data_IF_242760728891
#
_entry.id   IF_242760728891
#
_cell.length_a   1.000
_cell.length_b   1.000
_cell.length_c   1.000
_cell.angle_alpha   90.00
_cell.angle_beta   90.00
_cell.angle_gamma   90.00
#
_symmetry.space_group_name_H-M   'P 1'
#
loop_
_entity.id
_entity.type
_entity.pdbx_description
1 polymer ?
#
# COMPACT_ATOMS: atom_id res chain seq x y z
N UNK A 1 8.52 17.19 3.43
CA UNK A 1 8.74 16.69 4.48
C UNK A 1 8.65 15.42 4.98
N UNK A 2 9.06 15.32 6.08
CA UNK A 2 9.36 13.87 6.45
C UNK A 2 8.75 13.30 7.66
N UNK A 3 7.63 12.73 7.96
CA UNK A 3 6.90 12.57 9.06
C UNK A 3 7.93 11.45 10.21
N UNK A 4 8.20 11.06 11.26
CA UNK A 4 9.29 10.02 12.20
C UNK A 4 7.94 9.77 13.12
N UNK A 5 8.50 8.86 13.57
CA UNK A 5 8.14 8.03 15.08
C UNK A 5 6.65 7.67 14.58
N UNK A 6 6.10 7.42 13.87
CA UNK A 6 4.73 6.58 13.42
C UNK A 6 3.67 7.70 14.13
N UNK A 7 2.65 7.15 14.73
CA UNK A 7 1.46 7.46 15.56
C UNK A 7 1.60 8.33 16.46
N UNK A 8 3.01 7.91 17.36
CA UNK A 8 2.31 7.72 18.73
C UNK A 8 2.32 7.42 19.95
N UNK A 9 1.38 6.52 19.16
CA UNK A 9 0.16 5.29 20.24
C UNK A 9 0.70 4.16 20.45
N UNK A 10 1.17 3.51 21.07
CA UNK A 10 1.28 1.40 21.58
C UNK A 10 -0.02 1.12 20.46
N UNK A 11 0.09 0.02 19.57
CA UNK A 11 -0.96 -0.72 19.19
C UNK A 11 -1.49 -0.57 17.98
N UNK A 12 -0.54 0.89 17.08
CA UNK A 12 -0.91 1.19 16.45
C UNK A 12 0.43 1.29 15.09
N UNK A 13 0.81 0.81 14.18
CA UNK A 13 1.67 0.57 13.61
C UNK A 13 2.29 1.80 12.25
N UNK A 14 3.34 1.81 11.84
CA UNK A 14 3.57 2.87 10.54
C UNK A 14 2.74 2.70 9.78
N UNK A 15 1.80 1.71 9.17
CA UNK A 15 1.31 1.59 8.09
C UNK A 15 0.20 2.71 8.29
N UNK A 16 -0.79 2.63 9.85
CA UNK A 16 -1.88 3.46 10.18
C UNK A 16 -0.96 4.90 10.44
N UNK A 17 0.14 5.03 10.54
CA UNK A 17 0.88 6.63 10.56
C UNK A 17 0.62 7.23 9.23
N UNK A 18 1.02 6.21 8.15
CA UNK A 18 1.26 6.94 6.87
C UNK A 18 0.10 7.32 6.45
N UNK A 19 -0.95 6.10 6.38
CA UNK A 19 -2.63 6.92 5.88
C UNK A 19 -3.46 8.10 7.07
N UNK A 20 -3.01 8.28 8.21
CA UNK A 20 -3.66 9.12 8.58
C UNK A 20 -3.00 10.13 8.65
N UNK A 21 -1.54 10.38 8.15
CA UNK A 21 -0.42 11.90 7.52
C UNK A 21 -1.34 12.17 5.91
N UNK A 22 -1.52 10.60 5.27
CA UNK A 22 -2.37 11.34 4.01
C UNK A 22 -3.45 11.75 4.22
N UNK A 23 -4.28 11.55 5.16
CA UNK A 23 -5.29 11.79 4.90
C UNK A 23 -5.46 13.19 5.90
N UNK A 24 -4.92 13.71 6.62
CA UNK A 24 -3.64 14.85 7.14
C UNK A 24 -3.97 15.73 6.51
N UNK A 25 -3.11 15.57 5.54
CA UNK A 25 -2.76 16.66 4.01
C UNK A 25 -3.45 16.48 3.06
N UNK A 26 -4.88 15.80 3.06
CA UNK A 26 -5.49 15.53 1.56
C UNK A 26 -4.49 15.01 0.33
N UNK A 27 -3.80 14.44 1.05
CA UNK A 27 -3.00 13.55 -0.60
C UNK A 27 -3.85 12.87 -1.65
N UNK A 28 -3.89 13.06 -2.31
CA UNK A 28 -4.29 12.18 -3.20
C UNK A 28 -4.06 10.57 -4.01
N UNK A 29 -2.62 9.96 -3.26
CA UNK A 29 -2.59 8.81 -3.32
C UNK A 29 -1.55 8.62 -2.33
N UNK A 30 -1.59 7.23 -2.35
CA UNK A 30 -0.17 6.81 -1.17
C UNK A 30 0.42 6.19 -1.84
N UNK A 31 1.98 6.37 -1.94
CA UNK A 31 2.87 5.49 -3.10
C UNK A 31 3.72 4.87 -1.50
N UNK A 32 3.27 3.27 -1.64
CA UNK A 32 3.68 2.18 -1.06
C UNK A 32 4.81 1.06 -1.21
N UNK A 33 6.25 2.12 -1.10
CA UNK A 33 7.39 1.05 -1.30
C UNK A 33 7.55 -0.50 -0.76
N UNK A 34 7.93 -1.46 -1.26
CA UNK A 34 7.57 -2.26 -0.72
C UNK A 34 8.98 -3.24 -1.19
N UNK A 35 9.48 -3.99 -0.40
CA UNK A 35 10.31 -5.53 -0.79
C UNK A 35 9.81 -6.21 -1.84
N UNK A 36 8.22 -6.41 -1.75
CA UNK A 36 7.52 -7.29 -2.79
C UNK A 36 7.41 -5.94 -3.61
N UNK A 37 7.03 -6.34 -5.30
CA UNK A 37 6.76 -5.50 -6.56
C UNK A 37 5.12 -5.46 -6.74
N UNK A 38 4.64 -6.00 -5.99
CA UNK A 38 3.12 -5.98 -6.13
C UNK A 38 2.12 -6.49 -5.05
N UNK A 39 0.80 -6.48 -5.34
CA UNK A 39 -0.27 -7.13 -4.41
C UNK A 39 -0.35 -8.88 -5.45
N UNK A 40 -0.18 -9.79 -4.70
CA UNK A 40 0.24 -10.87 -4.52
C UNK A 40 -1.49 -12.16 -4.14
N UNK A 41 -2.14 -12.81 -4.47
CA UNK A 41 -2.81 -13.56 -4.04
C UNK A 41 -2.63 -14.57 -3.03
N UNK A 42 -1.14 -15.04 -2.87
CA UNK A 42 -0.20 -15.67 -1.62
C UNK A 42 0.82 -14.85 -1.77
N UNK A 43 1.54 -15.70 -0.96
CA UNK A 43 3.50 -15.19 -1.09
C UNK A 43 4.01 -16.00 -2.04
N UNK A 44 3.98 -14.98 -3.43
CA UNK A 44 5.37 -15.77 -4.50
C UNK A 44 5.92 -16.16 -4.48
N UNK A 45 6.58 -16.30 -3.10
CA UNK A 45 8.12 -16.97 -2.58
C UNK A 45 7.77 -18.45 -2.12
N UNK A 46 6.50 -18.77 -1.76
CA UNK A 46 5.63 -19.69 -1.09
C UNK A 46 5.14 -20.50 -2.00
N UNK A 47 3.85 -19.67 -3.01
CA UNK A 47 3.43 -20.61 -3.69
C UNK A 47 3.42 -20.08 -5.23
N UNK A 48 4.33 -21.04 -6.30
CA UNK A 48 4.39 -20.57 -7.42
C UNK A 48 3.33 -20.49 -8.35
N UNK A 49 2.27 -20.15 -7.83
CA UNK A 49 1.22 -19.88 -8.61
C UNK A 49 0.08 -19.02 -8.02
N UNK A 50 0.66 -17.84 -6.90
CA UNK A 50 0.06 -16.78 -6.92
C UNK A 50 0.01 -16.41 -8.07
N UNK A 51 -1.13 -15.40 -8.33
CA UNK A 51 -1.76 -14.59 -8.96
C UNK A 51 -1.17 -13.15 -8.70
N UNK A 52 -0.60 -12.30 -9.51
CA UNK A 52 -0.71 -10.41 -9.34
C UNK A 52 -1.48 -10.05 -9.73
N UNK A 53 -1.99 -8.91 -9.06
CA UNK A 53 -2.77 -8.07 -8.84
C UNK A 53 -2.47 -6.84 -9.81
N UNK A 54 -2.93 -6.60 -10.97
CA UNK A 54 -2.54 -5.10 -11.11
C UNK A 54 -3.61 -3.63 -10.79
N UNK A 55 -4.79 -4.38 -10.24
CA UNK A 55 -5.50 -3.09 -9.73
C UNK A 55 -6.29 -3.98 -8.72
N UNK A 56 -6.96 -3.80 -8.03
CA UNK A 56 -7.21 -4.41 -6.77
C UNK A 56 -8.22 -3.81 -6.00
N UNK A 57 -9.82 -4.07 -5.47
CA UNK A 57 -10.09 -2.96 -4.46
C UNK A 57 -9.94 -3.39 -3.21
N UNK A 58 -9.93 -2.36 -2.11
CA UNK A 58 -9.67 -2.40 -0.74
C UNK A 58 -10.53 -3.31 -0.21
N UNK A 59 -11.88 -3.61 -1.01
CA UNK A 59 -12.93 -4.49 -0.15
C UNK A 59 -12.02 -6.03 -0.09
N UNK A 60 -11.69 -6.47 -1.85
CA UNK A 60 -11.11 -7.88 -2.14
C UNK A 60 -10.01 -7.91 -0.90
N UNK A 61 -9.34 -6.61 -1.15
CA UNK A 61 -8.19 -6.84 0.35
C UNK A 61 -8.50 -7.02 1.36
N UNK A 62 -9.66 -6.56 1.89
CA UNK A 62 -9.84 -6.97 3.54
C UNK A 62 -10.80 -8.67 3.17
N UNK A 63 -11.64 -8.90 2.34
CA UNK A 63 -11.83 -10.19 2.53
C UNK A 63 -10.90 -11.42 1.89
N UNK A 64 -10.03 -11.12 1.43
CA UNK A 64 -9.15 -12.08 1.06
C UNK A 64 -8.00 -12.61 2.28
N UNK A 65 -7.84 -11.20 2.71
CA UNK A 65 -6.90 -11.20 3.59
C UNK A 65 -5.77 -10.87 3.05
N UNK A 66 -5.46 -10.14 2.65
CA UNK A 66 -4.40 -10.11 1.56
C UNK A 66 -3.34 -8.86 2.44
N UNK A 67 -2.03 -9.81 2.36
CA UNK A 67 -1.15 -8.54 3.33
C UNK A 67 -0.69 -7.25 2.64
N UNK A 68 -1.41 -6.63 1.99
CA UNK A 68 -0.42 -5.42 1.62
C UNK A 68 -0.40 -4.20 3.08
N UNK A 69 -1.29 -4.16 3.83
CA UNK A 69 -1.22 -3.41 5.05
C UNK A 69 -2.07 -3.57 6.08
N UNK A 70 -1.90 -3.22 7.44
CA UNK A 70 -2.21 -3.73 8.33
C UNK A 70 -3.92 -3.37 8.32
N UNK A 71 -4.99 -4.28 8.85
CA UNK A 71 -6.31 -4.21 8.30
C UNK A 71 -6.60 -2.60 9.15
N UNK A 72 -5.99 -2.62 10.05
CA UNK A 72 -6.68 -0.71 10.53
C UNK A 72 -6.39 -0.13 9.37
N UNK A 73 -4.73 0.06 8.69
CA UNK A 73 -4.59 1.11 7.67
C UNK A 73 -5.33 0.95 6.35
N UNK A 74 -5.49 -0.27 6.34
CA UNK A 74 -6.06 -0.25 5.14
C UNK A 74 -7.96 -0.28 5.12
N UNK A 75 -8.47 -0.47 5.82
CA UNK A 75 -10.05 -0.32 6.41
C UNK A 75 -9.63 1.78 6.25
N UNK A 76 -9.21 2.48 7.06
CA UNK A 76 -8.86 3.99 6.98
C UNK A 76 -8.70 4.17 5.80
N UNK A 77 -7.78 4.53 4.72
CA UNK A 77 -7.76 4.23 3.07
C UNK A 77 -9.18 4.00 2.59
N UNK A 78 -9.99 2.79 2.58
CA UNK A 78 -10.69 2.70 2.20
C UNK A 78 -12.28 3.50 2.35
N UNK A 79 -12.41 4.23 3.93
CA UNK A 79 -13.18 4.56 3.97
C UNK A 79 -13.00 6.31 3.89
N UNK A 80 -11.71 6.58 3.56
CA UNK A 80 -11.05 8.00 3.09
C UNK A 80 -11.10 8.06 2.02
N UNK A 81 -11.15 6.71 1.02
CA UNK A 81 -11.53 7.08 -0.43
C UNK A 81 -9.83 7.27 -1.19
N UNK A 82 -9.05 6.38 0.04
CA UNK A 82 -7.10 7.56 -0.29
C UNK A 82 -7.06 6.36 -1.53
N UNK A 83 -6.63 6.63 -2.73
CA UNK A 83 -5.71 5.12 -3.92
C UNK A 83 -4.63 4.85 -3.02
N UNK A 84 -3.53 3.93 -3.19
CA UNK A 84 -2.66 3.46 -2.84
C UNK A 84 -1.94 2.41 -4.28
N UNK A 85 -1.03 2.72 -4.21
CA UNK A 85 0.09 2.26 -5.42
C UNK A 85 0.76 1.23 -4.62
N UNK A 86 1.30 0.10 -4.66
CA UNK A 86 1.85 -1.13 -4.15
C UNK A 86 3.05 -0.90 -5.30
N UNK A 87 4.18 -0.64 -4.82
CA UNK A 87 5.50 -1.34 -5.49
C UNK A 87 6.72 -1.76 -5.06
N UNK A 88 7.57 -2.18 -5.79
CA UNK A 88 8.85 -2.74 -5.66
C UNK A 88 9.51 -1.69 -5.17
N UNK A 89 11.00 -1.08 -3.90
CA UNK A 89 11.44 -0.22 -4.15
C UNK A 89 13.09 -1.52 -4.12
N UNK A 90 13.54 -2.32 -4.96
CA UNK A 90 14.67 -3.19 -5.07
C UNK A 90 15.60 -1.93 -5.81
N UNK A 91 14.60 -1.32 -7.20
CA UNK A 91 15.07 -0.59 -8.22
C UNK A 91 14.64 0.97 -7.45
N UNK A 92 15.24 1.84 -7.68
CA UNK A 92 15.55 2.99 -6.83
C UNK A 92 14.48 3.63 -7.89
N UNK A 93 14.55 3.36 -9.49
CA UNK A 93 13.90 4.63 -10.47
C UNK A 93 12.14 4.34 -10.20
N UNK A 94 11.90 3.11 -9.59
CA UNK A 94 10.53 2.55 -9.56
C UNK A 94 9.31 4.03 -9.07
N UNK A 95 10.55 4.70 -7.64
CA UNK A 95 9.87 5.62 -7.35
C UNK A 95 9.81 6.82 -8.30
N UNK A 96 10.64 6.75 -9.08
CA UNK A 96 10.35 8.13 -9.89
C UNK A 96 9.04 7.23 -10.72
N UNK A 97 9.02 6.32 -11.76
CA UNK A 97 8.43 5.98 -12.16
C UNK A 97 6.69 6.07 -11.29
N UNK A 98 6.52 5.92 -10.65
CA UNK A 98 5.43 5.40 -9.72
C UNK A 98 4.70 7.27 -9.79
N UNK A 99 5.67 8.31 -8.91
CA UNK A 99 5.39 9.66 -9.34
C UNK A 99 5.03 10.25 -10.45
N UNK A 100 5.41 9.30 -11.32
CA UNK A 100 4.80 10.01 -13.01
C UNK A 100 3.69 9.24 -13.56
N UNK A 101 3.17 8.35 -12.63
CA UNK A 101 1.84 7.35 -13.10
C UNK A 101 2.45 6.81 -14.06
N UNK A 102 3.28 6.01 -14.12
CA UNK A 102 3.19 4.63 -14.76
C UNK A 102 2.56 3.36 -14.03
N UNK A 103 2.52 2.56 -15.10
CA UNK A 103 1.93 1.27 -14.67
C UNK A 103 2.48 0.14 -14.07
N UNK A 104 3.29 0.43 -12.33
CA UNK A 104 3.95 -0.79 -11.69
C UNK A 104 3.30 -0.74 -10.95
N UNK A 105 3.14 -1.81 -10.25
CA UNK A 105 2.69 -2.47 -8.90
C UNK A 105 1.11 -2.75 -9.23
N UNK A 106 0.74 -2.62 -7.75
CA UNK A 106 -0.42 -2.91 -7.64
C UNK A 106 -1.21 -1.51 -7.17
N UNK A 107 -2.73 -0.99 -7.96
CA UNK A 107 -3.23 0.10 -7.67
C UNK A 107 -4.48 -0.50 -6.67
N UNK A 108 -4.77 0.10 -5.59
CA UNK A 108 -5.56 -0.10 -4.48
C UNK A 108 -6.51 0.94 -4.55
N UNK A 109 -7.71 0.64 -4.67
CA UNK A 109 -8.80 1.36 -4.97
C UNK A 109 -9.93 1.43 -4.76
#
# INVERSE_FOLDING_TARGET
VIFACGTGHPYFTTDTAAVLRATEINADIILLGKAIDAVYSADPKIDANAERYDKISYLEVLEKDLKVMDSTATALCRDNNIPLLVFGIADPENIVRAVKGEHIGTLVK
#
